data_IF_326328449580
#
_entry.id   IF_326328449580
#
_cell.length_a   1.000
_cell.length_b   1.000
_cell.length_c   1.000
_cell.angle_alpha   90.00
_cell.angle_beta   90.00
_cell.angle_gamma   90.00
#
_symmetry.space_group_name_H-M   'P 1'
#
loop_
_entity.id
_entity.type
_entity.pdbx_description
1 polymer ?
#
# COMPACT_ATOMS: atom_id res chain seq x y z
N UNK A 1 -18.04 33.71 -7.71
CA UNK A 1 -18.71 33.62 -6.17
C UNK A 1 -18.42 32.21 -6.13
N UNK A 2 -18.19 30.98 -6.72
CA UNK A 2 -17.12 29.95 -5.44
C UNK A 2 -16.17 29.63 -5.26
N UNK A 3 -15.23 30.62 -5.59
CA UNK A 3 -13.91 30.95 -5.46
C UNK A 3 -13.74 31.73 -4.07
N UNK A 4 -14.90 33.00 -3.79
CA UNK A 4 -14.73 33.79 -3.02
C UNK A 4 -15.30 32.76 -1.71
N UNK A 5 -15.75 31.85 -2.02
CA UNK A 5 -16.78 30.85 -0.74
C UNK A 5 -15.90 30.34 -0.53
N UNK A 6 -15.08 29.61 -1.36
CA UNK A 6 -13.78 29.05 -0.94
C UNK A 6 -12.55 29.77 0.14
N UNK A 7 -12.50 30.49 -0.05
CA UNK A 7 -11.39 31.65 0.70
C UNK A 7 -12.12 31.89 2.14
N UNK A 8 -13.35 32.25 2.03
CA UNK A 8 -14.03 32.71 3.14
C UNK A 8 -14.08 31.41 4.11
N UNK A 9 -14.57 29.87 3.59
CA UNK A 9 -14.00 28.79 4.44
C UNK A 9 -12.80 28.40 5.04
N UNK A 10 -11.26 28.76 3.97
CA UNK A 10 -10.44 28.86 4.28
C UNK A 10 -10.18 29.80 5.35
N UNK A 11 -10.61 31.01 5.79
CA UNK A 11 -10.38 32.44 6.73
C UNK A 11 -11.21 31.91 7.79
N UNK A 12 -12.21 31.16 7.32
CA UNK A 12 -13.02 30.58 9.34
C UNK A 12 -12.30 29.23 9.81
N UNK A 13 -11.16 28.55 8.79
CA UNK A 13 -10.76 27.21 9.34
C UNK A 13 -9.28 27.80 10.17
N UNK A 14 -8.67 28.99 9.69
CA UNK A 14 -7.20 29.59 10.05
C UNK A 14 -7.99 30.52 11.47
N UNK A 15 -9.25 31.31 11.15
CA UNK A 15 -9.42 32.06 12.98
C UNK A 15 -9.48 30.59 14.10
N UNK A 16 -10.30 29.93 13.28
CA UNK A 16 -10.68 28.61 14.65
C UNK A 16 -9.59 27.74 15.23
N UNK A 17 -8.62 27.98 14.38
CA UNK A 17 -7.17 27.17 15.02
C UNK A 17 -6.48 28.36 15.41
N UNK A 18 -6.97 29.68 15.29
CA UNK A 18 -6.47 30.76 16.11
C UNK A 18 -7.11 31.37 17.29
N UNK A 19 -8.61 31.14 17.50
CA UNK A 19 -9.29 30.94 18.93
C UNK A 19 -8.58 29.79 19.64
N UNK A 20 -8.44 29.07 19.56
CA UNK A 20 -7.64 28.04 21.18
C UNK A 20 -7.17 28.95 21.76
N UNK A 21 -7.89 30.10 22.62
CA UNK A 21 -6.72 30.37 23.95
C UNK A 21 -7.22 29.21 25.05
N UNK A 22 -7.00 28.03 25.56
CA UNK A 22 -6.83 27.61 26.18
C UNK A 22 -7.05 28.60 27.56
N UNK A 23 -8.30 29.03 28.01
CA UNK A 23 -7.84 29.79 29.26
C UNK A 23 -8.22 28.63 30.51
N UNK A 24 -7.50 28.72 31.59
CA UNK A 24 -7.23 27.31 32.60
C UNK A 24 -7.75 28.15 33.71
N UNK A 25 -8.90 28.53 33.84
CA UNK A 25 -9.92 29.17 34.20
C UNK A 25 -10.74 27.93 34.99
N UNK A 26 -11.14 28.79 36.48
CA UNK A 26 -12.39 27.50 37.33
C UNK A 26 -13.39 27.45 36.17
N UNK A 27 -14.14 27.43 35.54
CA UNK A 27 -14.66 26.74 34.50
C UNK A 27 -14.55 25.80 33.76
N UNK A 28 -13.49 24.63 33.98
CA UNK A 28 -13.09 24.07 32.78
C UNK A 28 -13.84 22.76 33.55
N UNK A 29 -14.24 22.78 35.11
CA UNK A 29 -15.10 21.55 35.54
C UNK A 29 -16.42 21.53 35.08
N UNK A 30 -16.70 23.17 35.09
CA UNK A 30 -18.53 22.45 34.41
C UNK A 30 -18.78 22.56 32.98
N UNK A 31 -17.66 23.11 32.05
CA UNK A 31 -17.36 22.55 31.05
C UNK A 31 -16.92 20.89 30.71
N UNK A 32 -16.61 20.50 31.45
CA UNK A 32 -16.23 18.97 31.50
C UNK A 32 -17.56 18.27 31.89
N UNK A 33 -18.52 18.70 32.72
CA UNK A 33 -19.44 18.01 33.18
C UNK A 33 -20.82 17.97 32.34
N UNK A 34 -20.29 19.38 31.65
CA UNK A 34 -21.55 20.08 30.92
C UNK A 34 -21.18 18.77 29.13
N UNK A 35 -20.10 18.73 28.94
CA UNK A 35 -20.03 17.36 28.06
C UNK A 35 -20.07 16.05 28.46
N UNK A 36 -19.85 15.79 29.13
CA UNK A 36 -20.48 14.12 29.89
C UNK A 36 -21.98 14.27 30.17
N UNK A 37 -23.01 15.32 30.67
CA UNK A 37 -23.92 15.23 30.24
C UNK A 37 -24.86 15.61 28.74
N UNK A 38 -24.21 15.74 28.22
CA UNK A 38 -24.26 15.92 26.79
C UNK A 38 -24.30 14.23 26.26
N UNK A 39 -23.20 13.78 26.40
CA UNK A 39 -22.62 12.20 26.12
C UNK A 39 -23.51 11.44 26.75
N UNK A 40 -23.90 11.21 28.22
CA UNK A 40 -25.03 10.99 28.56
C UNK A 40 -26.55 10.91 27.84
N UNK A 41 -26.72 11.71 27.08
CA UNK A 41 -27.65 12.11 26.70
C UNK A 41 -27.90 11.52 25.00
N UNK A 42 -26.79 11.62 24.74
CA UNK A 42 -27.36 11.03 23.11
C UNK A 42 -26.76 9.63 23.50
N UNK A 43 -26.22 8.83 24.57
CA UNK A 43 -25.97 7.54 24.64
C UNK A 43 -27.45 6.88 24.72
N UNK A 44 -28.58 7.94 25.24
CA UNK A 44 -30.39 7.42 25.13
C UNK A 44 -31.18 7.57 24.17
N UNK A 45 -30.31 8.44 23.12
CA UNK A 45 -31.26 8.35 21.82
C UNK A 45 -30.28 6.96 21.27
N UNK A 46 -31.49 6.24 20.96
CA UNK A 46 -31.59 4.86 19.96
C UNK A 46 -30.66 4.82 18.99
N UNK A 47 -29.44 4.52 19.01
CA UNK A 47 -28.32 5.03 17.79
C UNK A 47 -28.80 3.87 16.98
N UNK A 48 -28.48 4.17 15.64
CA UNK A 48 -28.64 3.18 14.59
C UNK A 48 -27.84 1.68 14.40
N UNK A 49 -27.93 0.90 13.98
CA UNK A 49 -26.97 -0.34 14.10
C UNK A 49 -25.91 0.05 13.38
N UNK A 50 -25.51 0.94 12.54
CA UNK A 50 -24.27 1.38 11.93
C UNK A 50 -23.41 2.32 13.16
N UNK A 51 -24.41 3.13 14.04
CA UNK A 51 -23.65 4.13 14.89
C UNK A 51 -23.17 3.38 15.78
N UNK A 52 -23.89 2.13 16.33
CA UNK A 52 -23.83 1.00 17.52
C UNK A 52 -22.28 0.32 16.94
N UNK A 53 -22.17 -0.08 15.28
CA UNK A 53 -20.98 -0.80 15.05
C UNK A 53 -19.67 -0.04 15.10
N UNK A 54 -20.03 1.79 15.46
CA UNK A 54 -18.62 3.04 15.10
C UNK A 54 -18.41 2.91 16.61
N UNK A 55 -19.39 2.96 17.58
CA UNK A 55 -19.14 3.11 18.93
C UNK A 55 -18.44 1.83 19.36
N UNK A 56 -18.78 0.52 19.06
CA UNK A 56 -18.35 -1.01 19.68
C UNK A 56 -16.52 -0.84 18.96
N UNK A 57 -16.34 -0.67 18.00
CA UNK A 57 -15.21 0.07 17.07
C UNK A 57 -14.63 0.75 17.91
N UNK A 58 -14.72 1.73 18.51
CA UNK A 58 -14.11 3.02 18.92
C UNK A 58 -13.97 2.91 20.08
N UNK A 59 -14.84 2.12 21.37
CA UNK A 59 -14.43 1.59 22.12
C UNK A 59 -13.30 0.58 22.57
N UNK A 60 -13.59 -0.83 21.89
CA UNK A 60 -12.81 -1.49 21.63
C UNK A 60 -11.22 -0.80 21.32
N UNK A 61 -11.17 -0.48 20.41
CA UNK A 61 -9.76 0.86 20.19
C UNK A 61 -9.37 1.54 21.16
N UNK A 62 -10.30 1.89 22.33
CA UNK A 62 -10.29 2.57 23.38
C UNK A 62 -9.21 1.60 24.80
N UNK A 63 -9.80 0.89 24.76
CA UNK A 63 -10.08 -0.18 25.20
C UNK A 63 -8.95 -0.98 25.20
N UNK A 64 -7.81 -1.43 23.84
CA UNK A 64 -6.43 -2.04 23.34
C UNK A 64 -5.47 -0.88 23.96
N UNK A 65 -5.94 0.74 23.66
CA UNK A 65 -4.91 2.15 24.01
C UNK A 65 -5.07 2.04 25.65
N UNK A 66 -5.71 2.04 26.34
CA UNK A 66 -5.73 1.67 27.73
C UNK A 66 -5.18 0.45 28.56
N UNK A 67 -5.57 -0.97 27.65
CA UNK A 67 -4.87 -2.04 27.86
C UNK A 67 -2.60 -1.45 27.63
N UNK A 68 -3.10 -1.10 26.83
CA UNK A 68 -1.38 -1.13 26.46
C UNK A 68 -0.57 -0.03 26.75
N UNK A 69 -1.16 1.05 27.79
CA UNK A 69 -1.21 2.06 28.47
C UNK A 69 -0.40 1.17 30.20
N UNK A 70 -1.11 0.52 30.27
CA UNK A 70 -1.60 -0.38 32.03
C UNK A 70 -0.44 -1.03 31.40
N UNK A 71 -0.10 -1.90 29.95
CA UNK A 71 1.01 -2.83 29.94
C UNK A 71 2.42 -2.08 29.99
N UNK A 72 2.28 -0.52 29.56
CA UNK A 72 3.49 -0.13 29.31
C UNK A 72 3.95 0.71 31.16
N UNK A 73 2.93 1.04 32.11
CA UNK A 73 3.02 1.48 33.53
C UNK A 73 3.65 0.34 34.15
N UNK A 74 3.15 -0.68 34.09
CA UNK A 74 3.32 -2.22 34.99
C UNK A 74 4.70 -2.76 34.48
N UNK A 75 5.13 -2.97 32.99
CA UNK A 75 6.48 -3.09 32.71
C UNK A 75 7.57 -2.76 33.66
N UNK A 76 7.64 -1.74 34.10
CA UNK A 76 8.64 -1.35 35.07
C UNK A 76 8.81 -1.77 36.04
N UNK A 77 8.00 -2.91 36.69
CA UNK A 77 7.91 -3.25 38.24
C UNK A 77 8.13 -4.92 38.66
N UNK A 78 7.51 -5.43 37.18
CA UNK A 78 7.01 -7.30 37.19
C UNK A 78 8.12 -7.70 36.24
N UNK A 79 9.20 -8.19 36.22
CA UNK A 79 9.80 -9.25 35.29
C UNK A 79 9.23 -10.91 35.32
N UNK A 80 7.72 -10.80 35.72
CA UNK A 80 7.78 -12.41 35.53
C UNK A 80 6.52 -12.93 34.76
N UNK A 81 6.68 -13.51 33.05
CA UNK A 81 5.89 -14.35 32.25
C UNK A 81 4.65 -14.36 33.17
N UNK A 82 3.36 -14.56 32.35
CA UNK A 82 2.49 -14.98 32.23
C UNK A 82 1.75 -14.77 30.98
N UNK A 83 2.27 -15.72 30.07
CA UNK A 83 1.70 -15.67 28.32
C UNK A 83 0.28 -16.26 28.67
N UNK A 84 -0.32 -14.97 28.66
CA UNK A 84 -1.73 -15.33 28.96
C UNK A 84 -2.34 -14.32 27.79
N UNK A 85 -1.51 -14.00 26.52
CA UNK A 85 -1.59 -13.29 25.34
C UNK A 85 -1.69 -13.97 23.89
N UNK A 86 -2.01 -15.41 24.35
CA UNK A 86 -1.90 -16.41 23.18
C UNK A 86 -3.49 -16.75 22.93
N UNK A 87 -4.55 -16.75 23.80
CA UNK A 87 -5.99 -16.68 24.01
C UNK A 87 -6.19 -16.18 23.29
N UNK A 88 -7.22 -15.95 22.40
CA UNK A 88 -8.64 -15.06 21.88
C UNK A 88 -9.16 -14.45 23.31
N UNK A 89 -9.55 -13.61 23.83
CA UNK A 89 -10.92 -13.20 24.48
C UNK A 89 -11.78 -14.36 24.44
N UNK A 90 -12.08 -14.80 23.38
CA UNK A 90 -13.70 -15.45 23.06
C UNK A 90 -13.87 -16.71 23.44
N UNK A 91 -12.48 -17.47 24.03
CA UNK A 91 -12.48 -18.63 24.34
C UNK A 91 -12.81 -18.41 25.59
N UNK A 92 -13.33 -19.12 27.04
CA UNK A 92 -13.16 -19.79 27.93
C UNK A 92 -12.80 -20.73 28.50
N UNK A 93 -11.69 -21.03 28.90
CA UNK A 93 -10.94 -21.88 29.34
C UNK A 93 -11.62 -23.00 30.47
N UNK A 94 -12.61 -22.85 30.90
CA UNK A 94 -13.25 -23.60 31.72
C UNK A 94 -14.41 -24.34 31.14
N UNK A 95 -14.42 -24.03 29.95
CA UNK A 95 -15.62 -24.46 29.17
C UNK A 95 -16.21 -25.99 29.16
N UNK A 96 -17.57 -26.52 29.68
CA UNK A 96 -17.02 -28.29 29.76
C UNK A 96 -16.96 -29.03 28.05
N UNK A 97 -17.48 -28.01 27.48
CA UNK A 97 -17.01 -29.06 26.11
C UNK A 97 -15.59 -28.91 25.80
N UNK A 98 -14.57 -27.85 26.26
CA UNK A 98 -12.87 -27.90 25.73
C UNK A 98 -12.48 -28.55 27.56
N UNK A 99 -13.25 -28.82 28.04
CA UNK A 99 -12.46 -29.45 29.43
C UNK A 99 -11.26 -30.87 29.41
N UNK A 100 -12.29 -31.80 28.96
CA UNK A 100 -11.56 -32.85 28.38
C UNK A 100 -10.05 -32.86 27.44
N UNK A 101 -9.93 -31.70 26.82
CA UNK A 101 -9.23 -31.43 25.87
C UNK A 101 -7.93 -30.56 26.55
N UNK A 102 -8.26 -29.88 27.94
CA UNK A 102 -7.49 -29.52 28.75
C UNK A 102 -6.94 -30.23 30.19
N UNK A 103 -7.60 -31.25 30.14
CA UNK A 103 -7.34 -32.57 30.98
C UNK A 103 -5.70 -33.48 30.08
N UNK A 104 -5.79 -33.70 29.16
CA UNK A 104 -4.51 -34.03 28.34
C UNK A 104 -3.37 -33.92 28.66
N UNK A 105 -2.17 -34.94 28.86
CA UNK A 105 -1.07 -34.24 30.04
C UNK A 105 -0.09 -33.64 29.01
N UNK A 106 -0.52 -33.06 27.75
CA UNK A 106 0.40 -32.46 26.98
C UNK A 106 -0.07 -30.84 27.80
N UNK A 107 -1.11 -30.07 28.58
CA UNK A 107 -1.16 -28.81 28.78
C UNK A 107 -0.98 -28.75 30.35
N UNK A 108 -0.89 -29.83 30.92
CA UNK A 108 -0.62 -30.13 32.57
C UNK A 108 0.76 -29.90 32.58
N UNK A 109 0.93 -28.16 32.83
CA UNK A 109 2.30 -27.81 33.41
C UNK A 109 3.23 -28.36 34.64
N UNK A 110 4.30 -29.56 34.38
CA UNK A 110 4.62 -30.22 35.37
C UNK A 110 5.50 -29.35 36.58
N UNK A 111 5.30 -29.04 37.61
CA UNK A 111 6.90 -28.84 38.73
C UNK A 111 7.98 -29.75 38.77
N UNK A 112 8.77 -29.34 38.14
CA UNK A 112 9.93 -29.44 37.91
C UNK A 112 10.69 -31.39 38.48
N UNK A 113 11.51 -31.66 37.24
CA UNK A 113 12.49 -32.36 37.65
C UNK A 113 13.23 -32.15 36.40
N UNK A 114 14.45 -32.17 36.50
CA UNK A 114 16.20 -32.45 36.09
C UNK A 114 16.43 -33.53 35.25
N UNK A 115 16.92 -33.29 33.83
CA UNK A 115 17.73 -33.64 33.37
C UNK A 115 17.56 -35.42 32.82
N UNK A 116 16.67 -35.80 31.17
CA UNK A 116 18.29 -36.38 30.73
C UNK A 116 17.47 -36.21 29.06
N UNK A 117 18.31 -36.21 28.36
CA UNK A 117 18.59 -36.30 26.15
C UNK A 117 17.51 -37.82 26.00
N UNK A 118 16.90 -37.82 25.49
CA UNK A 118 16.12 -39.08 24.75
C UNK A 118 15.64 -38.77 23.77
N UNK A 119 15.12 -38.60 22.51
CA UNK A 119 14.96 -39.43 21.55
C UNK A 119 14.00 -39.93 21.93
N UNK A 120 12.69 -39.22 21.77
CA UNK A 120 11.54 -40.65 21.89
C UNK A 120 10.59 -39.84 21.01
N UNK A 121 10.47 -40.78 19.95
CA UNK A 121 9.81 -40.85 18.64
C UNK A 121 8.09 -41.75 19.33
N UNK A 122 7.70 -41.02 20.00
CA UNK A 122 5.88 -41.23 20.07
C UNK A 122 5.46 -40.16 20.05
N UNK A 123 4.90 -39.87 18.42
CA UNK A 123 3.66 -39.74 17.86
C UNK A 123 2.96 -40.27 17.75
N UNK A 124 1.93 -40.30 18.94
CA UNK A 124 0.35 -41.09 18.92
C UNK A 124 0.07 -41.17 17.53
N UNK A 125 -0.50 -42.41 16.94
CA UNK A 125 -0.82 -42.18 15.45
C UNK A 125 -2.17 -40.95 14.88
N UNK A 126 -2.51 -40.68 16.13
CA UNK A 126 -3.92 -39.74 16.04
C UNK A 126 -3.29 -38.38 16.14
N UNK A 127 -1.70 -37.77 16.24
CA UNK A 127 -1.01 -36.98 16.12
C UNK A 127 -0.47 -36.52 14.26
N UNK A 128 0.25 -37.76 13.91
CA UNK A 128 0.48 -38.01 13.18
C UNK A 128 -0.19 -37.61 11.41
N UNK A 129 -2.07 -38.02 12.08
CA UNK A 129 -3.03 -38.29 11.05
C UNK A 129 -3.45 -36.70 10.80
N UNK A 130 -3.61 -36.12 12.37
CA UNK A 130 -3.75 -34.78 12.69
C UNK A 130 -2.72 -33.97 12.28
N UNK A 131 -1.55 -34.21 11.43
CA UNK A 131 -0.63 -33.37 10.97
C UNK A 131 -1.07 -33.56 9.67
N UNK A 132 -0.74 -34.77 8.75
CA UNK A 132 -1.05 -35.00 7.70
C UNK A 132 -2.62 -34.35 7.14
N UNK A 133 -3.54 -34.11 7.80
CA UNK A 133 -5.00 -33.89 7.21
C UNK A 133 -5.04 -32.02 7.55
N UNK A 134 -4.01 -31.70 8.15
CA UNK A 134 -3.40 -30.29 8.38
C UNK A 134 -2.79 -30.03 6.93
N UNK A 135 -1.75 -31.01 6.60
CA UNK A 135 -0.60 -30.50 5.65
C UNK A 135 -1.79 -30.88 4.55
N UNK A 136 -2.63 -31.97 3.99
CA UNK A 136 -3.80 -31.79 3.01
C UNK A 136 -5.03 -30.48 2.83
N UNK A 137 -5.11 -29.63 4.00
CA UNK A 137 -5.66 -28.76 4.26
C UNK A 137 -4.82 -27.55 3.72
N UNK A 138 -3.71 -27.11 3.94
CA UNK A 138 -3.07 -26.28 3.66
C UNK A 138 -2.16 -26.41 2.25
N UNK A 139 -2.16 -27.46 1.53
CA UNK A 139 -2.15 -27.95 0.22
C UNK A 139 -2.60 -27.49 -1.09
N UNK A 140 -4.40 -27.61 -0.13
CA UNK A 140 -4.71 -27.15 -1.22
C UNK A 140 -4.75 -25.29 -1.69
N UNK A 141 -4.41 -24.76 -0.60
CA UNK A 141 -4.33 -23.04 -0.47
C UNK A 141 -2.81 -22.69 -1.77
N UNK A 142 -2.10 -23.43 -1.78
CA UNK A 142 -0.50 -23.57 -2.57
C UNK A 142 -0.58 -24.41 -3.53
N UNK A 143 -1.87 -23.71 -4.50
CA UNK A 143 -2.43 -24.27 -5.66
C UNK A 143 -1.34 -24.08 -6.94
N UNK A 144 0.07 -23.75 -6.50
CA UNK A 144 0.73 -23.08 -7.25
C UNK A 144 0.75 -22.09 -8.53
N UNK A 145 -0.98 -21.77 -8.47
CA UNK A 145 -1.40 -20.64 -9.24
C UNK A 145 -0.83 -18.89 -8.79
N UNK A 146 -0.11 -18.74 -9.64
CA UNK A 146 0.66 -17.28 -9.67
C UNK A 146 -0.36 -16.75 -9.98
N UNK A 147 -1.30 -15.97 -8.89
CA UNK A 147 -2.75 -15.32 -9.17
C UNK A 147 -1.89 -13.80 -9.51
N UNK A 148 -2.46 -13.31 -10.76
CA UNK A 148 -2.25 -11.98 -10.97
C UNK A 148 -2.81 -10.79 -10.16
N UNK A 149 -1.63 -10.27 -9.53
CA UNK A 149 -2.04 -9.16 -8.63
C UNK A 149 -1.11 -7.47 -9.34
N UNK A 150 -2.40 -6.88 -10.25
CA UNK A 150 -1.70 -5.92 -10.94
C UNK A 150 -1.52 -4.78 -9.69
N UNK A 151 -1.58 -4.30 -8.26
CA UNK A 151 -0.85 -3.38 -7.78
C UNK A 151 0.60 -4.47 -7.06
N UNK A 152 0.47 -5.71 -6.87
CA UNK A 152 2.16 -6.39 -7.02
C UNK A 152 2.60 -5.93 -7.87
N UNK A 153 2.80 -5.47 -9.21
CA UNK A 153 3.08 -5.37 -10.34
C UNK A 153 3.57 -4.13 -10.14
N UNK A 154 2.83 -3.20 -10.21
CA UNK A 154 3.32 -1.62 -9.99
C UNK A 154 3.85 -1.46 -8.91
N UNK A 155 4.28 -2.15 -7.63
CA UNK A 155 4.85 -1.79 -6.81
C UNK A 155 6.48 -2.51 -7.26
N UNK A 156 6.47 -3.48 -7.64
CA UNK A 156 7.66 -4.30 -8.53
C UNK A 156 8.03 -3.33 -9.27
N UNK A 157 7.62 -3.18 -10.59
CA UNK A 157 8.28 -2.39 -11.37
C UNK A 157 8.46 -0.54 -11.21
N UNK A 158 7.10 0.01 -10.25
CA UNK A 158 7.26 1.57 -10.02
C UNK A 158 8.43 1.74 -8.92
N UNK A 159 9.39 0.73 -8.25
CA UNK A 159 9.91 1.56 -7.32
C UNK A 159 11.13 1.58 -7.45
N UNK A 160 11.65 1.16 -8.81
CA UNK A 160 12.78 1.72 -9.82
C UNK A 160 13.63 3.04 -9.28
N UNK A 161 12.81 4.44 -9.41
CA UNK A 161 12.95 5.54 -8.97
C UNK A 161 13.28 6.24 -7.14
N UNK A 162 13.09 5.27 -6.39
CA UNK A 162 13.06 5.68 -4.82
C UNK A 162 14.48 4.83 -4.62
N UNK A 163 14.91 6.24 -3.83
CA UNK A 163 15.53 5.98 -2.72
C UNK A 163 16.88 5.03 -2.14
N UNK A 164 17.84 4.86 -2.09
CA UNK A 164 18.96 3.87 -1.51
C UNK A 164 18.73 2.62 -0.25
N UNK A 165 17.77 3.24 0.48
CA UNK A 165 17.13 2.94 1.19
C UNK A 165 16.42 2.34 1.53
N UNK A 166 15.61 1.94 0.72
CA UNK A 166 14.76 1.02 -0.19
C UNK A 166 15.01 0.06 -1.05
N UNK A 167 16.21 -0.12 -1.28
CA UNK A 167 17.15 -0.94 -2.11
C UNK A 167 17.41 -2.27 -1.78
N UNK A 168 17.73 -2.49 0.04
CA UNK A 168 17.61 -3.64 0.52
C UNK A 168 16.02 -3.64 0.47
N UNK A 169 15.09 -3.37 0.79
CA UNK A 169 13.82 -3.99 0.97
C UNK A 169 13.49 -4.88 -0.77
N UNK A 170 14.69 -4.12 -1.68
CA UNK A 170 13.95 -4.69 -2.70
C UNK A 170 14.44 -6.36 -3.17
N UNK A 171 15.74 -6.67 -2.68
CA UNK A 171 16.51 -7.56 -2.65
C UNK A 171 15.66 -8.87 -1.92
N UNK A 172 15.01 -9.07 -1.01
CA UNK A 172 13.71 -9.51 -0.22
C UNK A 172 12.41 -9.59 -1.40
N UNK A 173 12.17 -8.46 -2.04
CA UNK A 173 10.98 -8.51 -3.10
C UNK A 173 11.38 -9.10 -4.32
N UNK A 174 12.66 -9.53 -4.85
CA UNK A 174 12.89 -9.47 -5.66
C UNK A 174 13.31 -11.12 -6.01
N UNK A 175 13.45 -12.05 -4.58
CA UNK A 175 13.23 -13.06 -4.25
C UNK A 175 11.58 -13.75 -4.85
N UNK A 176 10.74 -12.67 -4.22
CA UNK A 176 9.10 -12.87 -4.70
C UNK A 176 9.14 -12.37 -5.85
N UNK A 177 9.83 -11.95 -6.79
CA UNK A 177 9.24 -11.69 -8.03
C UNK A 177 9.80 -12.84 -8.79
N UNK A 178 10.66 -13.81 -8.62
CA UNK A 178 10.60 -15.20 -9.14
C UNK A 178 9.33 -16.01 -9.10
N UNK A 179 8.48 -15.68 -8.47
CA UNK A 179 6.65 -15.94 -8.14
C UNK A 179 5.93 -15.53 -9.64
N UNK A 180 6.62 -14.06 -9.95
CA UNK A 180 5.61 -13.51 -11.23
C UNK A 180 6.31 -13.65 -11.98
N UNK A 181 5.77 -14.72 -13.42
CA UNK A 181 6.29 -15.03 -14.75
C UNK A 181 6.34 -13.10 -16.01
N UNK A 182 7.24 -13.58 -16.14
CA UNK A 182 7.91 -11.88 -16.96
C UNK A 182 7.04 -12.08 -18.01
N UNK A 183 5.65 -11.58 -18.20
CA UNK A 183 4.55 -11.74 -19.11
C UNK A 183 5.16 -10.55 -20.03
N UNK A 184 5.26 -11.07 -21.39
CA UNK A 184 5.30 -10.16 -22.16
C UNK A 184 4.08 -10.09 -23.24
N UNK A 185 3.92 -8.56 -23.57
CA UNK A 185 2.79 -8.44 -24.70
C UNK A 185 3.12 -8.71 -25.87
N UNK A 186 2.13 -9.78 -27.09
CA UNK A 186 2.41 -9.43 -28.47
C UNK A 186 1.83 -8.18 -28.96
N UNK A 187 2.49 -7.12 -29.13
CA UNK A 187 2.50 -5.80 -29.93
C UNK A 187 1.84 -6.17 -31.38
N UNK A 188 2.15 -7.21 -31.89
CA UNK A 188 1.52 -7.46 -33.37
C UNK A 188 0.27 -8.40 -33.85
N UNK A 189 0.00 -8.64 -32.49
CA UNK A 189 -1.72 -9.25 -32.13
C UNK A 189 -2.64 -7.89 -33.22
N UNK A 190 -3.49 -8.33 -34.17
CA UNK A 190 -4.75 -8.01 -34.83
C UNK A 190 -5.70 -7.35 -33.52
N UNK A 191 -5.81 -8.33 -32.95
CA UNK A 191 -6.94 -7.84 -31.80
C UNK A 191 -6.96 -6.72 -31.16
N UNK A 192 -5.50 -6.51 -30.54
CA UNK A 192 -5.04 -5.24 -30.02
C UNK A 192 -4.62 -3.98 -31.68
N UNK A 193 -4.78 -4.34 -32.28
CA UNK A 193 -4.72 -3.05 -33.66
C UNK A 193 -5.70 -1.65 -33.41
N UNK A 194 -6.88 -2.10 -33.03
CA UNK A 194 -7.44 -0.89 -32.50
C UNK A 194 -7.11 0.13 -31.36
N UNK A 195 -5.89 -0.20 -30.55
CA UNK A 195 -5.27 0.39 -29.63
C UNK A 195 -4.76 1.26 -30.47
N UNK A 196 -3.67 1.19 -31.65
CA UNK A 196 -2.66 1.91 -32.23
C UNK A 196 -3.65 2.65 -33.56
N UNK A 197 -4.51 2.46 -33.98
CA UNK A 197 -5.06 2.86 -35.13
C UNK A 197 -6.21 4.15 -34.68
N UNK A 198 -7.30 3.33 -34.16
CA UNK A 198 -8.08 4.32 -33.48
C UNK A 198 -7.75 5.40 -32.14
N UNK A 199 -8.64 6.71 -32.32
CA UNK A 199 -8.25 7.98 -31.57
C UNK A 199 -9.07 7.48 -30.19
N UNK A 200 -10.20 6.29 -30.03
CA UNK A 200 -11.50 6.27 -29.07
C UNK A 200 -10.44 5.42 -28.06
N UNK A 201 -9.16 4.18 -28.37
CA UNK A 201 -8.60 3.27 -27.57
C UNK A 201 -7.30 4.11 -27.21
N UNK A 202 -6.64 5.42 -27.45
CA UNK A 202 -5.73 5.98 -27.33
C UNK A 202 -5.00 5.59 -25.36
N UNK A 203 -3.59 5.16 -25.11
CA UNK A 203 -3.50 5.49 -23.74
C UNK A 203 -3.00 6.56 -23.41
N UNK A 204 -3.88 7.59 -22.72
CA UNK A 204 -3.03 8.48 -21.84
C UNK A 204 -2.46 8.70 -20.84
N UNK A 205 -1.16 9.05 -20.72
CA UNK A 205 -0.59 9.23 -19.47
C UNK A 205 -0.70 10.24 -18.43
N UNK A 206 -1.47 11.38 -19.21
CA UNK A 206 -2.02 11.95 -18.36
C UNK A 206 -3.54 11.62 -17.28
N UNK A 207 -4.24 10.51 -17.97
CA UNK A 207 -5.18 10.05 -17.04
C UNK A 207 -5.19 9.68 -15.76
N UNK A 208 -5.85 9.79 -14.70
CA UNK A 208 -5.37 9.32 -13.39
C UNK A 208 -5.78 7.93 -13.29
N UNK A 209 -7.00 7.03 -14.45
CA UNK A 209 -6.39 5.83 -14.53
C UNK A 209 -5.59 5.31 -15.23
N UNK A 210 -4.60 5.73 -15.87
CA UNK A 210 -3.63 5.53 -16.33
C UNK A 210 -2.36 4.40 -15.18
N UNK A 211 -2.17 3.02 -15.42
CA UNK A 211 -1.46 2.42 -14.84
C UNK A 211 -0.58 2.22 -15.37
N UNK A 212 0.90 2.79 -15.12
CA UNK A 212 2.28 2.52 -15.34
C UNK A 212 2.63 1.70 -15.25
N UNK A 213 3.09 0.39 -15.92
CA UNK A 213 3.08 -0.69 -16.29
C UNK A 213 4.16 -0.99 -17.77
N UNK A 214 5.32 -2.04 -17.28
CA UNK A 214 6.24 -2.38 -18.32
C UNK A 214 5.40 -2.41 -20.18
N UNK A 215 4.78 -3.42 -19.93
CA UNK A 215 3.88 -3.37 -21.00
C UNK A 215 2.58 -2.30 -21.62
N UNK A 216 2.18 -1.69 -20.55
CA UNK A 216 1.87 -0.16 -20.96
C UNK A 216 2.49 0.72 -21.93
N UNK A 217 4.30 0.67 -21.29
CA UNK A 217 5.46 1.47 -22.18
C UNK A 217 5.58 1.07 -23.03
N UNK A 218 5.44 -0.42 -23.45
CA UNK A 218 5.63 -1.06 -24.86
C UNK A 218 4.92 -0.74 -25.78
N UNK A 219 3.68 -0.65 -25.38
CA UNK A 219 2.15 -0.61 -26.18
C UNK A 219 2.96 0.96 -26.69
N UNK A 220 2.92 2.09 -25.94
CA UNK A 220 2.66 3.38 -26.27
C UNK A 220 3.83 3.80 -26.82
N UNK A 221 4.90 3.00 -26.88
CA UNK A 221 6.25 2.86 -27.25
C UNK A 221 5.81 2.43 -29.01
N UNK A 222 5.25 1.15 -29.20
CA UNK A 222 4.76 1.15 -30.18
C UNK A 222 4.61 1.51 -31.40
N UNK A 223 2.88 2.29 -30.31
CA UNK A 223 2.58 3.27 -31.59
C UNK A 223 3.02 4.63 -31.52
N UNK A 224 4.17 4.81 -31.25
CA UNK A 224 5.10 6.11 -31.20
C UNK A 224 5.63 5.79 -32.71
N UNK A 225 6.06 4.45 -32.53
CA UNK A 225 6.63 3.54 -33.68
C UNK A 225 6.14 3.60 -35.04
N UNK A 226 4.47 3.42 -34.86
CA UNK A 226 3.74 3.15 -35.95
C UNK A 226 3.24 3.95 -36.57
N UNK A 227 3.48 5.43 -36.02
CA UNK A 227 2.81 6.77 -36.57
C UNK A 227 4.09 7.23 -37.33
N UNK A 228 3.43 6.72 -39.06
CA UNK A 228 4.38 7.70 -39.77
C UNK A 228 4.77 8.90 -39.52
N UNK A 229 6.06 9.35 -39.87
CA UNK A 229 6.54 10.32 -39.99
C UNK A 229 5.81 11.35 -41.32
N UNK A 230 5.00 11.10 -41.85
CA UNK A 230 3.79 11.45 -42.53
C UNK A 230 2.94 12.24 -42.35
N UNK A 231 2.43 12.14 -40.93
CA UNK A 231 1.56 12.57 -40.48
C UNK A 231 2.00 14.26 -40.32
N UNK A 232 1.65 15.28 -40.58
CA UNK A 232 2.30 16.73 -40.72
C UNK A 232 0.97 16.97 -39.75
N UNK A 233 1.76 16.79 -38.26
CA UNK A 233 0.79 17.79 -37.53
C UNK A 233 2.39 18.83 -37.78
N UNK A 234 1.16 20.12 -37.95
CA UNK A 234 2.38 21.23 -37.68
C UNK A 234 2.93 21.65 -36.48
N UNK A 235 3.79 21.37 -36.47
CA UNK A 235 4.86 21.40 -34.99
C UNK A 235 6.63 21.77 -35.96
N UNK A 236 6.73 22.44 -36.30
CA UNK A 236 8.18 22.65 -36.76
C UNK A 236 9.32 22.14 -35.67
N UNK A 237 10.07 20.76 -35.84
CA UNK A 237 10.68 20.75 -35.01
C UNK A 237 11.96 19.57 -36.01
N UNK A 238 12.64 20.61 -36.40
CA UNK A 238 13.63 20.39 -37.16
C UNK A 238 14.61 19.11 -36.42
N UNK A 239 15.05 18.36 -37.32
CA UNK A 239 16.03 17.06 -36.63
C UNK A 239 16.95 18.21 -36.02
N UNK A 240 17.83 17.65 -34.59
CA UNK A 240 18.57 18.04 -33.90
C UNK A 240 19.97 17.98 -34.66
N UNK A 241 20.03 18.92 -35.33
CA UNK A 241 21.57 18.87 -35.90
C UNK A 241 22.27 19.04 -35.08
N UNK A 242 23.64 18.70 -34.92
CA UNK A 242 24.74 18.62 -33.72
C UNK A 242 25.00 20.16 -33.88
N UNK A 243 25.27 20.77 -32.52
CA UNK A 243 25.68 22.22 -32.80
C UNK A 243 26.55 22.38 -34.22
N UNK A 244 27.60 21.59 -34.25
CA UNK A 244 28.89 21.25 -34.92
C UNK A 244 28.20 21.72 -36.46
N UNK A 245 27.36 20.37 -36.87
CA UNK A 245 26.34 21.20 -38.75
C UNK A 245 25.83 22.47 -38.25
N UNK A 246 25.20 22.65 -37.03
CA UNK A 246 24.61 23.92 -37.19
C UNK A 246 25.78 25.30 -37.41
N UNK A 247 26.64 25.22 -36.98
CA UNK A 247 28.50 26.16 -37.21
C UNK A 247 28.47 26.03 -38.34
N UNK A 248 29.11 24.84 -39.32
CA UNK A 248 29.04 24.60 -40.34
C UNK A 248 28.34 24.90 -41.37
N UNK A 249 27.68 24.82 -41.44
CA UNK A 249 26.10 25.69 -41.87
C UNK A 249 26.19 26.92 -42.07
N UNK A 250 26.43 27.96 -41.18
CA UNK A 250 26.31 28.87 -40.70
C UNK A 250 27.67 29.76 -41.72
N UNK A 251 28.90 28.79 -41.69
CA UNK A 251 30.14 29.10 -41.99
C UNK A 251 29.89 28.91 -43.65
N UNK A 252 29.31 28.18 -44.18
CA UNK A 252 28.99 27.45 -45.32
C UNK A 252 28.42 29.31 -46.07
N UNK A 253 26.87 29.29 -45.24
CA UNK A 253 26.54 30.20 -46.01
C UNK A 253 27.13 31.83 -46.45
N UNK A 254 28.26 32.03 -44.91
CA UNK A 254 28.63 33.27 -45.45
C UNK A 254 29.73 33.24 -46.28
N UNK A 255 30.51 32.11 -46.55
CA UNK A 255 31.44 32.28 -48.04
C UNK A 255 30.73 31.37 -48.85
N UNK A 256 29.39 31.20 -48.90
CA UNK A 256 28.61 31.51 -50.49
C UNK A 256 27.87 32.92 -50.47
N UNK A 257 27.91 33.74 -49.66
CA UNK A 257 27.94 35.37 -49.64
C UNK A 257 28.78 36.11 -50.44
N UNK A 258 30.09 35.72 -49.92
CA UNK A 258 31.11 36.55 -50.38
C UNK A 258 31.48 36.10 -51.25
N UNK A 259 31.51 34.47 -51.82
CA UNK A 259 32.07 34.46 -53.33
C UNK A 259 30.91 34.87 -54.00
N UNK A 260 29.41 34.94 -53.68
CA UNK A 260 28.33 35.60 -54.47
C UNK A 260 29.05 37.21 -55.01
N UNK A 261 29.47 37.44 -53.89
CA UNK A 261 29.60 39.31 -54.31
C UNK A 261 31.11 39.39 -54.97
N UNK A 262 32.14 38.33 -54.92
CA UNK A 262 33.13 38.83 -55.79
C UNK A 262 33.16 38.06 -57.57
N UNK A 263 31.75 37.62 -57.41
CA UNK A 263 31.31 37.00 -58.75
C UNK A 263 30.52 37.86 -59.78
N UNK A 264 30.30 38.97 -58.73
CA UNK A 264 29.06 40.14 -59.44
C UNK A 264 29.94 41.34 -59.05
N UNK A 265 31.07 41.19 -59.33
CA UNK A 265 32.19 42.64 -60.14
C UNK A 265 33.12 41.81 -61.17
#
# INVERSE_FOLDING_TARGET
MLLQDIDKKEDRKKNKEMEMEITWGIGIKDKAEELMKKKLNEDKKELTPFEKLMQKKREHNRQKKLLKKQKSEDKEQTASDSDDSEVPSDIDMNDPYFAEEFNKPEFKKGKSKKNKIADDEVSNPDDVKGKAELELLLEDEDDGKAHFSLKKIQEAEGTTKKSRRKKKLREKMIEQKQAVPDFEIDTKDERFSALYNSHLYNIDPSDPNFKKTKNMEILIQEKLKRRPADMPVEKQVAPKKSKQETELDLLVKNIKRKTKGVKQK
#
